data_IF_654808847206
#
_entry.id   IF_654808847206
#
_cell.length_a   1.000
_cell.length_b   1.000
_cell.length_c   1.000
_cell.angle_alpha   90.00
_cell.angle_beta   90.00
_cell.angle_gamma   90.00
#
_symmetry.space_group_name_H-M   'P 1'
#
loop_
_entity.id
_entity.type
_entity.pdbx_description
1 polymer ?
#
# COMPACT_ATOMS: atom_id res chain seq x y z
N UNK A 1 -43.20 -35.20 -70.52
CA UNK A 1 -43.12 -34.89 -69.73
C UNK A 1 -42.20 -34.17 -68.69
N UNK A 2 -42.00 -32.68 -69.16
CA UNK A 2 -41.15 -31.83 -68.48
C UNK A 2 -41.15 -31.40 -66.82
N UNK A 3 -40.21 -31.85 -66.43
CA UNK A 3 -39.74 -32.05 -64.86
C UNK A 3 -39.55 -31.02 -64.49
N UNK A 4 -40.42 -29.94 -63.79
CA UNK A 4 -40.20 -28.66 -63.68
C UNK A 4 -39.05 -28.58 -62.27
N UNK A 5 -37.88 -28.36 -61.90
CA UNK A 5 -37.34 -27.96 -60.62
C UNK A 5 -37.49 -26.75 -60.23
N UNK A 6 -38.08 -26.76 -59.19
CA UNK A 6 -37.81 -25.87 -57.78
C UNK A 6 -36.52 -25.36 -57.85
N UNK A 7 -35.93 -24.36 -57.90
CA UNK A 7 -35.10 -23.50 -57.18
C UNK A 7 -35.25 -23.20 -55.97
N UNK A 8 -35.22 -23.48 -54.42
CA UNK A 8 -35.56 -22.92 -52.96
C UNK A 8 -34.09 -22.09 -53.08
N UNK A 9 -34.22 -20.64 -53.26
CA UNK A 9 -33.40 -19.55 -53.12
C UNK A 9 -33.37 -19.12 -51.37
N UNK A 10 -32.78 -19.87 -50.45
CA UNK A 10 -32.88 -19.67 -49.73
C UNK A 10 -31.78 -18.60 -48.89
N UNK A 11 -32.55 -17.16 -48.74
CA UNK A 11 -31.85 -15.90 -48.48
C UNK A 11 -31.60 -16.29 -46.62
N UNK A 12 -30.12 -16.07 -46.81
CA UNK A 12 -29.40 -16.35 -45.31
C UNK A 12 -29.53 -14.74 -45.05
N UNK A 13 -30.80 -14.38 -44.07
CA UNK A 13 -30.33 -12.98 -43.48
C UNK A 13 -29.70 -13.03 -42.31
N UNK A 14 -28.38 -12.36 -42.71
CA UNK A 14 -27.05 -12.43 -41.91
C UNK A 14 -27.81 -10.67 -40.82
N UNK A 15 -28.21 -11.19 -39.48
CA UNK A 15 -28.70 -10.27 -38.52
C UNK A 15 -27.79 -10.28 -38.11
N UNK A 16 -26.92 -8.71 -38.01
CA UNK A 16 -25.88 -8.35 -37.18
C UNK A 16 -26.41 -7.84 -35.76
N UNK A 17 -26.37 -8.84 -34.93
CA UNK A 17 -26.74 -8.11 -34.05
C UNK A 17 -25.88 -7.41 -33.19
N UNK A 18 -25.80 -5.98 -33.56
CA UNK A 18 -25.95 -4.72 -32.88
C UNK A 18 -25.76 -4.73 -31.47
N UNK A 19 -25.42 -5.05 -30.58
CA UNK A 19 -25.40 -5.82 -29.08
C UNK A 19 -25.78 -4.03 -28.33
N UNK A 20 -26.95 -3.86 -28.10
CA UNK A 20 -27.24 -2.99 -27.47
C UNK A 20 -26.64 -2.42 -26.43
N UNK A 21 -26.28 -0.73 -26.36
CA UNK A 21 -26.04 -0.11 -25.09
C UNK A 21 -26.74 0.71 -24.20
N UNK A 22 -26.56 0.30 -22.78
CA UNK A 22 -26.78 1.24 -21.81
C UNK A 22 -28.60 0.77 -21.59
N UNK A 23 -28.64 -0.89 -21.88
CA UNK A 23 -29.77 -1.44 -21.64
C UNK A 23 -29.99 -1.48 -19.96
N UNK A 24 -31.86 -1.06 -20.04
CA UNK A 24 -32.58 -2.33 -18.70
C UNK A 24 -33.03 -3.73 -18.56
N UNK A 25 -32.96 -4.04 -17.86
CA UNK A 25 -34.25 -5.15 -17.87
C UNK A 25 -35.52 -4.68 -17.55
N UNK A 26 -37.13 -5.36 -17.49
CA UNK A 26 -38.29 -4.44 -16.94
C UNK A 26 -37.97 -4.44 -15.78
N UNK A 27 -36.84 -4.18 -14.98
CA UNK A 27 -37.10 -3.99 -13.11
C UNK A 27 -36.00 -3.07 -13.27
N UNK A 28 -35.50 -2.12 -14.50
CA UNK A 28 -35.15 -1.39 -14.74
C UNK A 28 -33.49 -1.23 -14.25
N UNK A 29 -32.84 -2.50 -14.29
CA UNK A 29 -31.78 -2.89 -13.67
C UNK A 29 -31.02 -2.67 -15.25
N UNK A 30 -29.65 -2.53 -14.78
CA UNK A 30 -28.18 -2.18 -16.15
C UNK A 30 -27.91 -4.06 -16.21
N UNK A 31 -28.34 -4.08 -17.80
CA UNK A 31 -27.87 -4.96 -18.19
C UNK A 31 -26.53 -4.54 -19.63
N UNK A 32 -25.74 -6.33 -19.95
CA UNK A 32 -25.12 -5.53 -20.38
C UNK A 32 -24.08 -5.08 -20.91
N UNK A 33 -23.06 -4.28 -22.22
CA UNK A 33 -22.87 -3.18 -22.06
C UNK A 33 -23.03 -2.23 -22.28
N UNK A 34 -22.40 -1.44 -20.88
CA UNK A 34 -22.58 0.38 -20.30
C UNK A 34 -21.31 1.16 -21.03
N UNK A 35 -21.46 2.67 -21.39
CA UNK A 35 -20.63 3.45 -21.52
C UNK A 35 -21.21 4.64 -20.81
N UNK A 36 -20.36 5.62 -20.95
CA UNK A 36 -20.79 6.80 -20.16
C UNK A 36 -19.70 7.67 -20.83
N UNK A 37 -20.17 9.01 -21.24
CA UNK A 37 -18.97 10.07 -21.68
C UNK A 37 -18.79 11.18 -20.61
N UNK A 38 -17.70 11.90 -20.84
CA UNK A 38 -17.12 13.03 -19.85
C UNK A 38 -18.51 14.17 -20.07
N UNK A 39 -19.06 14.72 -19.09
CA UNK A 39 -19.66 15.95 -19.61
C UNK A 39 -19.65 16.95 -20.51
N UNK A 40 -20.36 16.92 -21.02
CA UNK A 40 -20.01 17.73 -22.50
C UNK A 40 -18.77 17.59 -23.56
N UNK A 41 -18.56 16.27 -23.42
CA UNK A 41 -17.68 15.58 -24.54
C UNK A 41 -17.87 14.55 -25.21
N UNK A 42 -17.58 13.81 -26.43
CA UNK A 42 -17.73 12.39 -26.70
C UNK A 42 -16.88 11.51 -25.95
N UNK A 43 -16.17 12.22 -25.35
CA UNK A 43 -14.82 11.21 -24.92
C UNK A 43 -15.46 10.19 -23.85
N UNK A 44 -15.19 8.78 -23.85
CA UNK A 44 -15.94 8.01 -22.87
C UNK A 44 -14.81 8.38 -21.37
N UNK A 45 -15.91 8.17 -20.68
CA UNK A 45 -15.33 8.47 -18.99
C UNK A 45 -15.12 6.91 -18.37
N UNK A 46 -16.29 6.18 -19.33
CA UNK A 46 -15.89 4.64 -18.49
C UNK A 46 -16.94 3.50 -19.84
N UNK A 47 -16.57 2.46 -20.07
CA UNK A 47 -16.95 1.53 -20.75
C UNK A 47 -16.48 -0.13 -19.58
N UNK A 48 -17.95 -0.69 -19.83
CA UNK A 48 -17.95 -1.81 -18.93
C UNK A 48 -18.99 -2.71 -19.21
N UNK A 49 -19.93 -3.77 -18.35
CA UNK A 49 -20.55 -4.66 -18.71
C UNK A 49 -20.95 -5.19 -16.96
N UNK A 50 -22.47 -4.66 -17.08
CA UNK A 50 -23.45 -5.09 -15.96
C UNK A 50 -24.52 -6.28 -16.59
N UNK A 51 -24.59 -6.92 -15.18
CA UNK A 51 -25.57 -8.39 -14.99
C UNK A 51 -26.05 -7.50 -13.65
N UNK A 52 -27.84 -7.72 -13.81
CA UNK A 52 -28.69 -7.70 -12.80
C UNK A 52 -27.74 -5.94 -11.90
N UNK A 53 -27.68 -5.06 -12.65
CA UNK A 53 -27.01 -3.82 -11.49
C UNK A 53 -25.75 -4.38 -11.21
N UNK A 54 -24.95 -5.55 -11.19
CA UNK A 54 -23.67 -5.90 -10.77
C UNK A 54 -22.68 -5.89 -11.52
N UNK A 55 -21.19 -4.84 -11.50
CA UNK A 55 -20.19 -5.27 -12.48
C UNK A 55 -19.62 -6.14 -12.99
N UNK A 56 -19.55 -6.91 -13.97
CA UNK A 56 -18.95 -7.97 -14.38
C UNK A 56 -17.84 -7.52 -15.42
N UNK A 57 -17.19 -8.80 -15.29
CA UNK A 57 -15.80 -8.46 -16.95
C UNK A 57 -14.81 -7.43 -16.35
N UNK A 58 -14.58 -7.05 -17.45
CA UNK A 58 -14.13 -5.49 -17.33
C UNK A 58 -14.48 -4.11 -17.87
N UNK A 59 -13.99 -3.52 -16.92
CA UNK A 59 -14.26 -1.95 -17.23
C UNK A 59 -13.22 -1.36 -17.22
N UNK A 60 -13.47 -0.49 -18.45
CA UNK A 60 -12.18 0.58 -18.54
C UNK A 60 -12.68 1.71 -18.41
N UNK A 61 -12.09 2.61 -17.70
CA UNK A 61 -12.04 4.09 -17.39
C UNK A 61 -10.99 4.61 -18.13
N UNK A 62 -11.19 5.90 -18.15
CA UNK A 62 -10.19 7.24 -19.24
C UNK A 62 -10.19 8.23 -18.48
N UNK A 63 -9.43 9.59 -18.80
CA UNK A 63 -9.19 10.52 -18.40
C UNK A 63 -10.05 11.12 -19.61
N UNK A 64 -10.22 12.88 -19.45
CA UNK A 64 -11.09 13.51 -19.70
C UNK A 64 -10.05 13.81 -21.41
N UNK A 65 -8.98 14.00 -21.53
CA UNK A 65 -7.90 13.83 -22.83
C UNK A 65 -7.97 12.16 -23.30
N UNK A 66 -9.02 11.27 -22.89
CA UNK A 66 -9.08 9.71 -23.39
C UNK A 66 -8.20 9.05 -22.82
N UNK A 67 -7.12 9.51 -22.48
CA UNK A 67 -6.21 8.41 -22.39
C UNK A 67 -6.67 7.33 -20.91
N UNK A 68 -6.62 5.90 -21.36
CA UNK A 68 -6.67 5.08 -20.04
C UNK A 68 -6.53 5.36 -18.76
N UNK A 69 -6.89 5.36 -17.64
CA UNK A 69 -7.18 5.97 -16.20
C UNK A 69 -7.20 4.66 -15.49
N UNK A 70 -8.14 3.87 -16.16
CA UNK A 70 -8.02 2.32 -15.01
C UNK A 70 -8.47 1.51 -16.10
N UNK A 71 -8.13 0.21 -15.32
CA UNK A 71 -8.82 -0.96 -15.71
C UNK A 71 -9.31 -2.16 -14.62
N UNK A 72 -10.73 -2.29 -14.15
CA UNK A 72 -11.28 -2.79 -12.97
C UNK A 72 -11.91 -4.49 -13.64
N UNK A 73 -11.21 -5.46 -13.82
CA UNK A 73 -11.78 -6.77 -13.76
C UNK A 73 -12.39 -7.18 -12.22
N UNK A 74 -13.42 -7.44 -12.31
CA UNK A 74 -14.60 -8.27 -12.02
C UNK A 74 -14.73 -9.35 -11.70
N UNK A 75 -14.01 -10.57 -10.82
CA UNK A 75 -14.11 -11.58 -10.86
C UNK A 75 -15.01 -12.29 -11.06
N UNK A 76 -15.59 -13.42 -11.10
CA UNK A 76 -16.68 -14.60 -11.43
C UNK A 76 -17.54 -14.68 -9.68
N UNK A 77 -16.32 -14.69 -8.80
CA UNK A 77 -16.97 -14.49 -7.43
C UNK A 77 -17.99 -13.50 -6.83
N UNK A 78 -18.16 -12.47 -7.98
CA UNK A 78 -18.70 -11.11 -7.71
C UNK A 78 -18.54 -10.25 -6.48
N UNK A 79 -17.31 -10.67 -5.88
CA UNK A 79 -16.82 -9.72 -4.98
C UNK A 79 -15.48 -9.34 -5.02
N UNK A 80 -14.52 -10.21 -5.50
CA UNK A 80 -13.08 -9.36 -5.91
C UNK A 80 -13.06 -8.85 -7.13
N UNK A 81 -12.15 -7.90 -7.10
CA UNK A 81 -11.86 -7.11 -8.25
C UNK A 81 -10.45 -7.06 -7.96
N UNK A 82 -9.72 -7.12 -9.54
CA UNK A 82 -8.22 -6.74 -9.67
C UNK A 82 -8.22 -5.29 -10.41
N UNK A 83 -7.58 -4.27 -10.27
CA UNK A 83 -7.38 -2.85 -10.21
C UNK A 83 -6.16 -2.64 -11.13
N UNK A 84 -6.08 -1.91 -11.99
CA UNK A 84 -4.74 -1.27 -12.60
C UNK A 84 -5.17 0.07 -12.84
N UNK A 85 -4.43 0.78 -12.08
CA UNK A 85 -4.43 2.66 -12.62
C UNK A 85 -3.47 3.09 -13.18
N UNK A 86 -3.42 3.87 -14.38
CA UNK A 86 -2.31 4.67 -14.95
C UNK A 86 -2.88 5.99 -14.70
N UNK A 87 -1.50 6.92 -15.16
CA UNK A 87 -1.08 8.20 -14.85
C UNK A 87 -1.62 8.89 -16.36
N UNK A 88 -1.79 10.11 -16.19
CA UNK A 88 -2.52 10.44 -17.92
C UNK A 88 -0.86 9.94 -18.79
N UNK A 89 0.36 10.45 -18.93
CA UNK A 89 1.25 9.54 -19.41
C UNK A 89 1.47 8.07 -19.67
N UNK A 90 0.42 7.45 -19.23
CA UNK A 90 -0.01 5.61 -19.45
C UNK A 90 0.97 5.09 -18.93
N UNK A 91 1.71 5.35 -17.89
CA UNK A 91 2.57 5.07 -17.04
C UNK A 91 1.70 4.07 -16.01
N UNK A 92 2.54 2.93 -15.50
CA UNK A 92 1.41 2.39 -13.94
C UNK A 92 1.78 3.32 -12.98
N UNK A 93 0.41 3.31 -12.30
CA UNK A 93 0.45 4.37 -11.21
C UNK A 93 0.54 3.54 -10.16
N UNK A 94 -0.94 2.65 -10.03
CA UNK A 94 -1.15 1.45 -8.76
C UNK A 94 -1.86 0.08 -9.23
N UNK A 95 -1.56 -0.63 -8.54
CA UNK A 95 -2.37 -1.65 -9.08
C UNK A 95 -2.60 -2.58 -7.45
N UNK A 96 -3.71 -3.46 -8.30
CA UNK A 96 -4.14 -4.33 -6.40
C UNK A 96 -5.15 -4.93 -6.24
N UNK A 97 -6.12 -5.32 -5.12
CA UNK A 97 -7.32 -6.08 -5.32
C UNK A 97 -8.60 -4.72 -4.35
N UNK A 98 -9.41 -5.42 -4.62
CA UNK A 98 -10.62 -5.17 -4.26
C UNK A 98 -11.24 -6.26 -3.35
N UNK A 99 -11.72 -6.19 -2.45
CA UNK A 99 -12.95 -7.26 -2.07
C UNK A 99 -14.13 -6.35 -1.25
N UNK A 100 -15.30 -6.76 -2.08
CA UNK A 100 -16.39 -5.73 -1.81
C UNK A 100 -16.06 -4.12 -2.06
N UNK A 101 -15.65 -4.12 -2.81
CA UNK A 101 -15.72 -2.63 -3.16
C UNK A 101 -14.13 -1.95 -2.63
N UNK A 102 -13.65 -2.80 -1.63
CA UNK A 102 -12.57 -2.19 -0.50
C UNK A 102 -11.38 -2.54 -0.45
N UNK A 103 -10.47 -1.46 -0.40
CA UNK A 103 -8.78 -1.94 -0.63
C UNK A 103 -8.57 -3.08 0.08
N UNK A 104 -8.13 -4.40 -0.71
CA UNK A 104 -7.37 -5.71 0.25
C UNK A 104 -6.62 -6.08 0.00
N UNK A 105 -5.48 -6.57 0.69
CA UNK A 105 -4.76 -7.50 0.06
C UNK A 105 -3.70 -6.68 0.18
N UNK A 106 -2.66 -6.84 -0.99
CA UNK A 106 -1.05 -6.16 -1.39
C UNK A 106 -2.14 -4.87 -2.70
N UNK A 107 -1.36 -3.36 -2.23
CA UNK A 107 -0.93 -2.66 -3.19
C UNK A 107 0.37 -2.48 -3.61
N UNK A 108 0.71 -2.19 -5.22
CA UNK A 108 1.78 -1.75 -5.94
C UNK A 108 1.49 -0.11 -6.20
N UNK A 109 2.84 0.53 -5.66
CA UNK A 109 2.49 1.86 -6.23
C UNK A 109 3.95 2.30 -7.17
N UNK A 110 3.56 3.48 -7.80
CA UNK A 110 4.53 3.54 -8.85
C UNK A 110 4.54 4.95 -9.02
N UNK A 111 5.64 5.63 -9.27
CA UNK A 111 6.27 7.14 -9.73
C UNK A 111 5.62 7.14 -11.57
N UNK A 112 5.61 8.49 -11.79
CA UNK A 112 5.34 8.48 -13.55
C UNK A 112 6.44 8.06 -14.17
N UNK A 113 7.69 7.56 -13.78
CA UNK A 113 8.87 7.36 -14.23
C UNK A 113 8.27 5.29 -14.93
N UNK A 114 7.65 4.98 -13.71
CA UNK A 114 7.42 3.34 -13.49
C UNK A 114 8.04 2.60 -12.58
N UNK A 115 8.96 3.60 -11.61
CA UNK A 115 9.77 3.35 -10.77
C UNK A 115 8.60 2.39 -9.28
N UNK A 116 9.23 1.57 -9.01
CA UNK A 116 8.50 1.28 -7.59
C UNK A 116 8.64 2.37 -6.48
N UNK A 117 7.56 3.15 -5.90
CA UNK A 117 7.47 3.69 -4.50
C UNK A 117 7.19 3.03 -3.45
N UNK A 118 6.63 2.04 -3.84
CA UNK A 118 6.33 0.90 -2.28
C UNK A 118 4.93 -0.10 -2.38
N UNK A 119 5.05 -0.53 -1.39
CA UNK A 119 4.22 -2.08 -1.15
C UNK A 119 3.17 -1.42 -0.02
N UNK A 120 2.13 -1.61 -0.19
CA UNK A 120 1.20 -1.30 1.04
C UNK A 120 0.58 -2.44 0.97
N UNK A 121 -0.50 -3.22 2.50
CA UNK A 121 -1.43 -4.22 2.80
C UNK A 121 -2.64 -3.56 2.93
N UNK A 122 -3.65 -3.66 2.60
CA UNK A 122 -4.68 -3.10 2.72
C UNK A 122 -5.66 -4.15 3.51
N UNK A 123 -6.69 -4.02 4.12
CA UNK A 123 -7.73 -4.74 4.87
C UNK A 123 -9.01 -3.58 4.70
N UNK A 124 -10.05 -3.78 4.07
CA UNK A 124 -11.46 -3.01 3.99
C UNK A 124 -10.88 -1.56 3.99
N UNK A 125 -10.24 -1.31 3.10
CA UNK A 125 -9.57 0.17 3.06
C UNK A 125 -8.70 0.65 4.08
N UNK A 126 -8.29 0.26 4.94
CA UNK A 126 -7.56 0.30 5.75
C UNK A 126 -5.85 -0.50 5.64
N UNK A 127 -5.12 0.24 5.83
CA UNK A 127 -3.67 -0.09 6.57
C UNK A 127 -3.97 -1.59 7.27
N UNK A 128 -3.32 -2.34 6.97
CA UNK A 128 -2.92 -3.48 8.14
C UNK A 128 -2.62 -4.72 7.22
N UNK A 129 -1.13 -4.76 8.16
CA UNK A 129 -0.02 -5.32 7.42
C UNK A 129 1.00 -4.62 7.70
N UNK A 130 1.97 -5.14 6.23
CA UNK A 130 3.25 -4.43 6.00
C UNK A 130 2.59 -3.47 5.14
N UNK A 131 3.91 -2.15 5.48
CA UNK A 131 3.92 -1.26 4.38
C UNK A 131 5.74 -1.19 3.93
N UNK A 132 5.90 -1.13 2.72
CA UNK A 132 7.44 -1.20 2.64
C UNK A 132 7.92 0.09 1.41
N UNK A 133 8.27 1.20 1.71
CA UNK A 133 9.05 2.21 0.82
C UNK A 133 9.96 1.82 0.35
N UNK A 134 10.54 1.86 -0.86
CA UNK A 134 11.85 1.67 -1.81
C UNK A 134 12.20 3.18 -1.74
N UNK A 135 13.91 3.14 -1.99
CA UNK A 135 14.51 3.81 -2.60
C UNK A 135 14.75 3.79 -4.21
N UNK A 136 14.56 4.96 -5.08
CA UNK A 136 14.13 5.14 -6.05
C UNK A 136 15.69 4.70 -7.08
N UNK A 137 16.99 5.21 -6.49
CA UNK A 137 18.14 5.37 -6.93
C UNK A 137 18.25 4.28 -6.97
N UNK A 138 19.16 3.48 -8.57
CA UNK A 138 19.42 1.92 -8.71
C UNK A 138 18.10 1.08 -9.14
N UNK A 139 17.07 1.60 -9.16
CA UNK A 139 16.35 0.57 -9.39
C UNK A 139 16.16 0.14 -10.97
N UNK A 140 16.55 1.20 -11.73
CA UNK A 140 17.39 1.00 -13.15
C UNK A 140 17.72 -0.14 -13.55
N UNK A 141 19.28 0.75 -12.83
CA UNK A 141 20.27 -0.10 -13.36
C UNK A 141 20.48 -1.79 -13.21
N UNK A 142 20.33 -2.06 -11.49
CA UNK A 142 20.08 -3.10 -10.82
C UNK A 142 19.00 -4.10 -10.70
N UNK A 143 17.82 -3.58 -11.24
CA UNK A 143 16.47 -3.91 -11.16
C UNK A 143 16.28 -4.48 -9.99
N UNK A 144 16.79 -4.24 -8.76
CA UNK A 144 16.58 -4.39 -7.79
C UNK A 144 16.04 -3.23 -6.53
N UNK A 145 14.99 -3.71 -5.87
CA UNK A 145 14.22 -2.60 -4.95
C UNK A 145 15.22 -2.63 -3.83
N UNK A 146 15.56 -1.56 -3.10
CA UNK A 146 16.18 -1.51 -2.19
C UNK A 146 15.54 -0.53 -0.80
N UNK A 147 14.56 -1.42 -0.13
CA UNK A 147 13.64 -0.83 0.90
C UNK A 147 14.64 0.34 2.03
N UNK A 148 13.85 1.75 1.91
CA UNK A 148 13.77 2.77 2.38
C UNK A 148 13.50 2.20 3.87
N UNK A 149 12.23 1.87 3.87
CA UNK A 149 11.62 1.50 5.54
C UNK A 149 10.75 0.41 5.11
N UNK A 150 10.81 -0.44 6.48
CA UNK A 150 9.50 -1.02 6.46
C UNK A 150 8.72 -1.00 7.54
N UNK A 151 6.93 -0.96 7.69
CA UNK A 151 6.35 -0.43 8.68
C UNK A 151 5.33 -1.52 8.90
N UNK A 152 4.70 -1.59 10.29
CA UNK A 152 3.66 -2.66 10.04
C UNK A 152 2.46 -1.53 10.63
N UNK A 153 1.25 -1.74 10.29
CA UNK A 153 -0.05 -1.61 10.49
C UNK A 153 -1.02 -2.28 10.94
N UNK A 154 -1.92 -1.42 11.80
CA UNK A 154 -2.79 -1.98 12.15
C UNK A 154 -4.51 -1.26 12.15
N UNK A 155 -5.05 -1.05 11.15
CA UNK A 155 -5.95 -0.55 11.05
C UNK A 155 -5.71 1.06 10.97
N UNK A 156 -4.63 1.29 10.10
CA UNK A 156 -4.63 2.76 9.64
C UNK A 156 -2.99 3.09 10.99
N UNK A 157 -3.19 2.38 11.52
CA UNK A 157 -2.31 3.09 12.98
C UNK A 157 -0.73 2.03 12.74
N UNK A 158 0.25 3.26 12.83
CA UNK A 158 1.63 1.58 13.00
C UNK A 158 1.61 1.00 14.56
N UNK A 159 1.70 0.00 14.29
CA UNK A 159 1.50 -1.05 15.53
C UNK A 159 2.56 -2.59 14.78
N UNK A 160 3.49 -2.49 15.54
CA UNK A 160 4.56 -3.95 15.87
C UNK A 160 6.17 -3.28 15.11
N UNK A 161 7.03 -4.06 14.72
CA UNK A 161 8.19 -3.52 13.78
C UNK A 161 8.48 -2.96 12.66
N UNK A 162 9.69 -1.81 13.67
CA UNK A 162 9.51 -0.58 12.29
C UNK A 162 10.98 -1.26 12.12
N UNK A 163 11.63 -0.35 10.58
CA UNK A 163 13.12 -0.86 10.43
C UNK A 163 13.21 0.11 9.35
N UNK A 164 14.17 1.07 9.36
CA UNK A 164 14.96 2.05 8.11
C UNK A 164 16.06 1.56 8.07
N UNK A 165 16.71 1.68 6.56
CA UNK A 165 17.38 1.13 5.47
C UNK A 165 18.36 2.52 5.11
N UNK A 166 19.41 2.47 5.13
CA UNK A 166 20.56 3.36 4.54
C UNK A 166 20.38 2.59 2.48
N UNK A 167 20.63 3.80 2.04
CA UNK A 167 20.19 3.42 0.53
C UNK A 167 21.33 1.91 -0.16
N UNK A 168 22.23 2.03 0.90
CA UNK A 168 23.08 0.51 0.79
C UNK A 168 22.32 -0.69 0.98
N UNK A 169 21.10 -0.72 1.47
CA UNK A 169 20.68 -2.05 2.08
C UNK A 169 21.29 -2.37 3.61
N UNK A 170 22.04 -1.49 4.41
CA UNK A 170 22.36 -1.63 5.95
C UNK A 170 20.86 -1.28 6.39
N UNK A 171 20.79 -1.67 7.70
CA UNK A 171 20.44 -1.03 8.67
C UNK A 171 20.86 0.20 9.19
N UNK A 172 19.30 0.87 9.13
CA UNK A 172 20.12 2.11 9.96
C UNK A 172 19.04 2.71 11.14
N UNK A 173 17.81 2.29 11.46
CA UNK A 173 17.58 1.96 12.51
C UNK A 173 15.97 1.08 12.57
N UNK A 174 15.64 0.78 13.65
CA UNK A 174 14.77 -0.84 14.03
C UNK A 174 14.34 -0.12 15.88
N UNK A 175 13.21 -0.78 15.99
CA UNK A 175 12.04 -0.58 17.16
C UNK A 175 10.55 -1.36 16.52
N UNK A 176 9.82 -0.76 17.68
CA UNK A 176 8.87 -1.16 17.38
C UNK A 176 7.46 0.27 18.02
N UNK A 177 6.56 0.28 17.48
CA UNK A 177 5.20 0.66 17.32
C UNK A 177 3.89 -0.16 18.37
N UNK A 178 3.46 0.88 19.13
CA UNK A 178 2.10 0.01 19.70
C UNK A 178 1.44 1.38 19.61
N UNK A 179 0.34 1.06 18.98
CA UNK A 179 -0.99 2.30 18.49
C UNK A 179 -0.64 3.56 18.15
N UNK A 180 0.48 3.42 17.31
CA UNK A 180 0.84 4.78 16.93
C UNK A 180 2.39 5.30 18.09
N UNK A 181 2.39 5.00 18.70
CA UNK A 181 3.69 4.88 19.84
C UNK A 181 5.09 4.54 20.02
N UNK A 182 6.04 4.63 19.97
CA UNK A 182 7.33 4.53 20.17
C UNK A 182 7.59 3.45 21.72
N UNK A 183 7.31 2.65 20.83
CA UNK A 183 7.77 1.73 22.49
C UNK A 183 9.05 0.70 22.38
N UNK A 184 9.44 0.32 24.13
CA UNK A 184 10.51 -0.70 24.16
C UNK A 184 11.65 0.08 23.55
N UNK A 185 13.04 -0.69 22.97
CA UNK A 185 14.15 -0.40 22.43
C UNK A 185 14.14 -0.26 21.33
N UNK A 186 14.77 0.65 21.00
CA UNK A 186 15.25 1.62 20.06
C UNK A 186 16.95 1.49 19.41
N UNK A 187 16.80 0.75 18.54
CA UNK A 187 18.01 1.15 18.00
C UNK A 187 18.53 1.60 16.80
N UNK A 188 19.91 2.38 16.57
CA UNK A 188 20.40 3.21 15.47
C UNK A 188 21.54 2.96 15.28
N UNK A 189 21.87 3.09 13.77
CA UNK A 189 22.84 2.20 13.56
C UNK A 189 23.95 3.45 12.10
N UNK A 190 25.07 3.09 12.25
CA UNK A 190 25.90 3.55 11.40
C UNK A 190 25.94 3.19 10.31
N UNK A 191 26.32 3.66 9.02
CA UNK A 191 25.99 3.23 7.98
C UNK A 191 27.11 1.83 7.76
N UNK A 192 28.45 1.69 8.00
CA UNK A 192 29.25 0.96 8.44
C UNK A 192 28.81 -0.87 9.39
N UNK A 193 27.47 -0.29 9.83
CA UNK A 193 26.51 -1.71 10.35
C UNK A 193 26.51 -1.65 11.65
N UNK A 194 27.75 -0.65 12.79
CA UNK A 194 27.73 -0.84 13.68
C UNK A 194 26.93 -0.16 14.65
N UNK A 195 26.48 -0.30 16.22
CA UNK A 195 25.03 0.58 16.89
C UNK A 195 26.05 1.66 17.33
N UNK A 196 25.29 2.86 16.46
CA UNK A 196 25.85 4.38 17.36
C UNK A 196 24.66 4.62 18.35
N UNK A 197 23.07 3.85 18.33
CA UNK A 197 22.92 4.56 19.78
C UNK A 197 21.74 3.55 20.16
N UNK A 198 21.77 3.16 21.38
CA UNK A 198 20.02 2.38 21.82
C UNK A 198 19.21 2.89 22.64
N UNK A 199 17.92 3.20 22.53
CA UNK A 199 17.61 4.00 23.42
C UNK A 199 16.05 3.60 24.11
N UNK A 200 15.44 3.56 24.95
CA UNK A 200 14.16 3.02 25.35
C UNK A 200 13.31 4.01 25.80
N UNK A 201 11.84 3.73 25.40
CA UNK A 201 10.86 4.10 24.82
C UNK A 201 9.52 3.86 25.82
N UNK A 202 8.79 4.92 26.24
CA UNK A 202 7.59 3.82 26.57
C UNK A 202 6.64 5.28 26.16
N UNK A 203 5.68 4.54 25.44
CA UNK A 203 4.75 5.80 24.83
C UNK A 203 5.25 7.06 24.71
N UNK A 204 6.00 7.21 23.41
CA UNK A 204 7.26 8.13 22.64
C UNK A 204 8.00 8.91 23.59
N UNK A 205 7.71 8.28 24.56
CA UNK A 205 8.84 9.55 25.74
C UNK A 205 10.20 8.43 25.91
N UNK A 206 11.49 8.84 26.16
CA UNK A 206 12.34 8.18 26.41
C UNK A 206 11.82 7.69 27.68
N UNK A 207 12.12 6.74 28.10
CA UNK A 207 12.56 6.04 29.26
C UNK A 207 13.44 5.08 29.33
N UNK A 208 13.99 4.96 30.97
CA UNK A 208 15.27 4.33 30.68
C UNK A 208 16.57 4.67 30.22
N UNK A 209 17.89 3.81 29.86
CA UNK A 209 19.43 4.21 29.47
C UNK A 209 19.13 4.69 28.17
N UNK A 210 19.36 6.31 27.84
CA UNK A 210 19.64 6.20 26.24
C UNK A 210 21.41 6.03 26.33
N UNK A 211 22.10 4.72 25.13
CA UNK A 211 23.46 4.52 25.56
C UNK A 211 23.81 5.00 24.18
N UNK A 212 24.76 5.69 23.79
CA UNK A 212 25.93 6.07 22.19
C UNK A 212 27.23 5.32 22.32
N UNK A 213 27.63 4.77 20.93
CA UNK A 213 28.67 4.13 20.73
C UNK A 213 29.42 4.90 19.82
N UNK A 214 30.98 5.11 19.61
CA UNK A 214 31.34 4.95 18.51
C UNK A 214 31.12 4.16 17.55
N UNK A 215 31.98 4.12 16.46
CA UNK A 215 31.71 3.52 15.19
C UNK A 215 32.51 2.05 15.59
N UNK A 216 33.51 1.80 16.57
CA UNK A 216 34.32 0.56 16.52
C UNK A 216 33.55 -0.05 17.96
N UNK A 217 32.51 0.35 17.88
CA UNK A 217 31.72 -0.57 19.00
C UNK A 217 31.85 0.03 20.58
N UNK A 218 32.91 0.73 21.08
CA UNK A 218 33.22 1.60 22.24
C UNK A 218 32.10 2.80 23.08
N UNK A 219 31.41 2.78 24.09
CA UNK A 219 30.58 3.26 25.15
C UNK A 219 31.10 4.50 25.17
N UNK A 220 30.56 5.56 24.04
CA UNK A 220 31.09 6.66 24.43
C UNK A 220 30.39 7.63 25.78
N UNK A 221 29.01 7.29 26.09
CA UNK A 221 28.30 7.66 27.12
C UNK A 221 26.57 6.80 27.30
N UNK A 222 26.17 7.06 28.42
CA UNK A 222 25.02 7.04 28.86
C UNK A 222 23.72 8.17 29.74
N UNK A 223 22.78 8.11 29.23
CA UNK A 223 21.91 9.15 29.90
C UNK A 223 20.73 8.28 30.07
N UNK A 224 19.99 8.61 31.65
CA UNK A 224 18.89 7.96 32.12
C UNK A 224 17.48 8.99 31.82
N UNK A 225 16.44 8.52 31.17
CA UNK A 225 15.48 9.35 31.01
C UNK A 225 14.53 9.04 31.64
N UNK A 226 13.27 9.24 32.96
CA UNK A 226 12.18 9.30 33.18
C UNK A 226 11.01 9.73 32.20
N UNK A 227 10.17 9.12 31.68
CA UNK A 227 9.29 9.73 30.98
C UNK A 227 9.46 10.82 30.20
N UNK A 228 10.38 11.16 29.37
CA UNK A 228 11.05 11.81 28.23
C UNK A 228 11.98 13.28 29.11
N UNK A 229 12.58 13.05 30.75
CA UNK A 229 13.33 14.15 31.08
C UNK A 229 14.48 13.15 31.42
N UNK A 230 15.52 14.27 31.17
CA UNK A 230 16.68 13.79 31.58
C UNK A 230 17.05 13.88 33.19
N UNK A 231 17.56 13.09 33.90
CA UNK A 231 18.05 12.97 35.05
C UNK A 231 19.04 12.90 35.43
N UNK A 232 20.06 14.14 36.45
CA UNK A 232 21.11 14.23 36.35
C UNK A 232 21.23 14.86 37.77
N UNK A 233 22.90 14.96 38.28
CA UNK A 233 23.41 14.99 39.62
C UNK A 233 22.61 14.30 40.48
N UNK A 234 22.19 15.18 41.92
CA UNK A 234 21.22 14.41 43.01
C UNK A 234 19.83 13.64 42.40
N UNK A 235 19.71 14.03 41.87
CA UNK A 235 18.35 13.62 41.20
C UNK A 235 18.32 11.98 40.78
N UNK A 236 19.35 11.86 39.64
CA UNK A 236 19.46 10.40 39.33
C UNK A 236 20.39 9.58 40.38
N UNK A 237 21.15 10.55 41.23
CA UNK A 237 21.66 9.46 42.72
C UNK A 237 20.69 8.64 43.45
N UNK A 238 19.78 9.72 43.34
CA UNK A 238 18.35 9.36 44.19
C UNK A 238 17.53 8.69 43.74
N UNK A 239 17.09 8.67 42.34
CA UNK A 239 16.43 7.15 41.52
C UNK A 239 17.17 6.08 41.43
N UNK A 240 18.70 6.23 40.87
CA UNK A 240 19.22 4.70 41.15
C UNK A 240 19.32 4.28 42.73
N UNK A 241 19.30 4.66 43.34
CA UNK A 241 19.23 4.12 45.39
C UNK A 241 18.15 3.95 45.44
N UNK A 242 16.94 4.67 44.63
CA UNK A 242 15.77 4.14 45.20
C UNK A 242 15.27 2.78 44.46
N UNK A 243 15.59 2.60 43.02
CA UNK A 243 15.53 1.19 41.97
C UNK A 243 16.21 0.46 42.87
N UNK A 244 17.59 0.32 43.67
CA UNK A 244 18.28 -0.36 44.22
C UNK A 244 17.73 -1.07 45.45
N UNK A 245 17.26 -0.14 45.99
CA UNK A 245 16.59 -0.39 47.25
C UNK A 245 14.92 -1.65 46.71
N UNK A 246 14.56 -0.89 46.11
CA UNK A 246 13.37 -1.47 45.33
C UNK A 246 13.32 -2.99 44.49
N UNK A 247 14.65 -3.19 44.24
CA UNK A 247 15.09 -4.10 43.42
C UNK A 247 14.16 -3.70 41.66
N UNK A 248 14.13 -2.62 41.28
CA UNK A 248 13.26 -2.52 39.84
C UNK A 248 14.51 -1.94 39.38
N UNK A 249 14.26 -2.45 37.83
CA UNK A 249 15.33 -1.87 36.36
C UNK A 249 15.44 -0.66 36.12
N UNK A 250 15.99 -0.07 36.35
CA UNK A 250 15.98 1.57 36.46
C UNK A 250 15.06 1.77 34.69
N UNK A 251 15.25 1.15 33.46
CA UNK A 251 14.89 1.32 32.36
C UNK A 251 13.13 0.02 32.27
N UNK A 252 12.50 0.00 33.59
CA UNK A 252 10.98 -0.25 33.56
C UNK A 252 9.96 1.50 34.15
#
# INVERSE_FOLDING_TARGET
MRTLKLIIFVFTINITLFAQINQTDSKGRKQGIWQKTHPKSEVLQYKGQFRDDKPVGTFEYYYPGGQLKAIIEHLSDGRHARATYYFENKMLMTEGFYLDQKKDSTWVNYNEEGLVLGVESFKKDKLNGKKVIYYLEGQVETEKLNPLSVANYKNDTLHGDYREYFSTGKLKQIGKYENGKIVGEWKEYYPNGSVFKVSKFKDDRLHGWATSYTKDGEEIGKILYQNGEKLTGKELDSFLKLCEKNGIDPNE
#
